data_IF_397392916460
#
_entry.id   IF_397392916460
#
_cell.length_a   1.000
_cell.length_b   1.000
_cell.length_c   1.000
_cell.angle_alpha   90.00
_cell.angle_beta   90.00
_cell.angle_gamma   90.00
#
_symmetry.space_group_name_H-M   'P 1'
#
loop_
_entity.id
_entity.type
_entity.pdbx_description
1 polymer ?
#
# COMPACT_ATOMS: atom_id res chain seq x y z
N UNK A 1 13.09 0.82 -7.49
CA UNK A 1 13.68 0.80 -6.72
C UNK A 1 13.77 0.32 -5.00
N UNK A 2 14.53 0.03 -4.23
CA UNK A 2 14.90 -0.49 -3.00
C UNK A 2 14.19 -0.47 -1.89
N UNK A 3 13.37 0.76 -2.20
CA UNK A 3 12.20 1.58 -0.71
C UNK A 3 11.16 0.59 -0.69
N UNK A 4 10.54 0.70 0.61
CA UNK A 4 9.65 -0.16 1.22
C UNK A 4 8.04 0.77 1.25
N UNK A 5 8.71 1.91 1.24
CA UNK A 5 7.82 3.56 1.73
C UNK A 5 6.49 3.16 1.00
N UNK A 6 5.36 3.70 1.28
CA UNK A 6 4.34 3.53 0.62
C UNK A 6 3.63 4.88 -0.34
N UNK A 7 4.55 5.81 -0.02
CA UNK A 7 4.07 6.99 -0.86
C UNK A 7 5.06 7.55 -1.75
N UNK A 8 5.79 6.31 -2.07
CA UNK A 8 6.95 6.15 -3.25
C UNK A 8 6.62 5.72 -4.57
N UNK A 9 6.14 6.44 -5.48
CA UNK A 9 5.36 6.32 -6.71
C UNK A 9 5.93 4.97 -7.56
N UNK A 10 7.16 4.92 -7.75
CA UNK A 10 8.03 3.86 -8.36
C UNK A 10 8.28 2.70 -7.03
N UNK A 11 7.32 2.85 -6.54
CA UNK A 11 7.11 1.24 -5.66
C UNK A 11 5.48 0.06 -6.43
N UNK A 12 5.24 1.18 -6.74
CA UNK A 12 3.42 0.79 -7.33
C UNK A 12 3.63 0.63 -8.75
N UNK A 13 2.97 -0.04 -9.28
CA UNK A 13 3.51 -1.02 -11.14
C UNK A 13 2.60 0.07 -11.99
N UNK A 14 1.65 0.80 -11.69
CA UNK A 14 1.36 2.11 -12.68
C UNK A 14 2.10 3.67 -12.21
N UNK A 15 2.86 3.75 -11.33
CA UNK A 15 3.68 4.71 -11.27
C UNK A 15 3.50 5.83 -10.47
N UNK A 16 2.11 5.09 -9.91
CA UNK A 16 0.96 6.57 -8.67
C UNK A 16 0.93 6.01 -7.59
N UNK A 17 1.07 6.89 -6.75
CA UNK A 17 0.54 6.32 -5.09
C UNK A 17 -0.99 6.50 -5.21
N UNK A 18 -1.56 4.97 -4.50
CA UNK A 18 -2.92 4.42 -4.39
C UNK A 18 -3.28 5.62 -3.42
N UNK A 19 -5.01 6.15 -3.78
CA UNK A 19 -5.80 6.80 -3.66
C UNK A 19 -6.99 6.21 -3.00
N UNK A 20 -7.96 7.28 -2.88
CA UNK A 20 -9.46 6.65 -2.34
C UNK A 20 -10.47 6.14 -2.83
N UNK A 21 -9.67 5.94 -4.20
CA UNK A 21 -10.33 5.54 -5.53
C UNK A 21 -9.93 4.19 -5.87
N UNK A 22 -8.84 4.15 -5.54
CA UNK A 22 -7.18 3.02 -5.95
C UNK A 22 -8.00 1.59 -4.95
N UNK A 23 -8.03 0.33 -5.77
CA UNK A 23 -7.93 -0.86 -5.08
C UNK A 23 -6.57 -1.65 -5.20
N UNK A 24 -6.01 -1.47 -3.91
CA UNK A 24 -4.36 -1.97 -3.99
C UNK A 24 -4.37 -3.52 -3.86
N UNK A 25 -3.29 -4.04 -4.41
CA UNK A 25 -2.74 -5.42 -4.31
C UNK A 25 -1.49 -5.85 -4.40
N UNK A 26 -1.30 -5.70 -2.93
CA UNK A 26 0.14 -6.37 -2.57
C UNK A 26 0.44 -7.95 -2.86
N UNK A 27 1.45 -8.20 -3.62
CA UNK A 27 1.89 -9.45 -4.04
C UNK A 27 3.66 -9.62 -4.04
N UNK A 28 4.01 -10.83 -3.88
CA UNK A 28 5.19 -11.36 -3.32
C UNK A 28 6.17 -11.08 -4.87
N UNK A 29 5.32 -10.94 -6.24
CA UNK A 29 6.04 -10.11 -7.41
C UNK A 29 6.83 -8.97 -7.50
N UNK A 30 6.66 -7.70 -6.46
CA UNK A 30 6.77 -6.64 -5.78
C UNK A 30 8.17 -6.52 -5.35
N UNK A 31 9.13 -8.24 -4.45
CA UNK A 31 9.99 -8.35 -4.09
C UNK A 31 9.98 -7.51 -2.71
N UNK A 32 9.12 -6.86 -2.31
CA UNK A 32 9.09 -6.07 -0.64
C UNK A 32 8.14 -6.03 -0.17
N UNK A 33 8.12 -5.88 1.07
CA UNK A 33 6.92 -5.68 2.21
C UNK A 33 6.77 -4.28 1.96
N UNK A 34 5.15 -3.93 2.01
CA UNK A 34 5.25 -2.36 1.92
C UNK A 34 5.04 -1.54 3.39
N UNK A 35 5.46 -0.84 3.40
CA UNK A 35 5.55 0.43 5.00
C UNK A 35 4.50 1.67 4.99
N UNK A 36 3.44 1.28 5.48
CA UNK A 36 2.75 2.49 5.91
C UNK A 36 3.40 3.76 6.65
N UNK A 37 3.94 4.87 6.17
CA UNK A 37 4.45 6.16 6.60
C UNK A 37 4.48 7.21 6.30
N UNK A 38 3.15 7.33 5.66
CA UNK A 38 2.31 8.24 5.68
C UNK A 38 0.76 7.93 5.97
N UNK A 39 0.33 8.85 6.16
CA UNK A 39 -1.50 8.66 6.02
C UNK A 39 -2.11 8.30 4.77
N UNK A 40 -2.93 7.14 4.93
CA UNK A 40 -3.27 6.54 3.44
C UNK A 40 -4.91 6.32 3.54
N UNK A 41 -5.55 6.56 2.71
CA UNK A 41 -6.61 6.64 2.50
C UNK A 41 -6.83 5.75 0.99
N UNK A 42 -7.81 4.39 0.58
CA UNK A 42 -7.50 3.62 -0.22
C UNK A 42 -9.50 2.85 -0.51
N UNK A 43 -9.77 2.81 -0.98
CA UNK A 43 -11.15 2.13 -1.78
C UNK A 43 -10.66 0.36 -1.18
N UNK A 44 -9.93 -0.08 -0.98
CA UNK A 44 -9.68 -1.46 -0.49
C UNK A 44 -7.97 -2.05 -0.45
N UNK A 45 -7.72 -2.76 -0.15
CA UNK A 45 -6.67 -3.73 0.02
C UNK A 45 -6.16 -5.02 0.10
N UNK A 46 -5.97 -5.71 -0.73
CA UNK A 46 -5.39 -6.99 -1.12
C UNK A 46 -4.62 -7.60 -0.51
N UNK A 47 -3.96 -8.58 0.28
CA UNK A 47 -2.65 -8.53 1.00
C UNK A 47 -2.60 -10.19 0.18
N UNK A 48 -1.65 -10.36 -0.52
CA UNK A 48 -1.65 -11.94 -1.58
C UNK A 48 -0.97 -12.75 -0.05
N UNK A 49 -0.65 -13.98 -0.05
CA UNK A 49 -0.06 -15.11 0.63
C UNK A 49 1.32 -14.52 0.53
N UNK A 50 2.41 -14.58 1.96
CA UNK A 50 3.22 -14.22 1.58
C UNK A 50 4.50 -13.06 2.01
N UNK A 51 3.03 -11.72 1.88
CA UNK A 51 3.47 -10.56 2.23
C UNK A 51 3.17 -10.41 3.81
N UNK A 52 3.72 -9.18 4.21
CA UNK A 52 3.61 -8.53 5.49
C UNK A 52 3.09 -7.17 4.98
N UNK A 53 2.55 -6.37 6.12
CA UNK A 53 2.28 -4.78 5.43
C UNK A 53 2.16 -4.16 6.99
N UNK A 54 3.67 -3.72 7.01
CA UNK A 54 3.93 -2.79 8.00
C UNK A 54 2.99 -1.37 8.14
N UNK A 55 2.57 -1.05 9.28
CA UNK A 55 2.19 0.52 9.72
C UNK A 55 3.07 1.23 10.96
N UNK A 56 4.19 2.38 10.45
CA UNK A 56 4.30 2.67 11.23
C UNK A 56 3.85 3.47 12.31
N UNK A 57 4.19 4.13 13.54
CA UNK A 57 3.50 4.41 14.73
C UNK A 57 3.56 5.94 14.35
N UNK A 58 2.19 6.40 15.21
CA UNK A 58 0.96 7.23 14.45
C UNK A 58 0.39 7.50 13.14
N UNK A 59 0.85 6.80 12.37
CA UNK A 59 -0.18 6.58 10.65
C UNK A 59 -1.79 6.31 10.98
N UNK A 60 -2.19 6.99 10.31
CA UNK A 60 -3.53 7.00 9.78
C UNK A 60 -4.33 5.92 8.34
N UNK A 61 -4.50 4.72 8.75
CA UNK A 61 -5.19 3.73 7.57
C UNK A 61 -6.67 3.52 7.66
N UNK A 62 -7.25 4.76 6.24
CA UNK A 62 -8.64 4.68 5.60
C UNK A 62 -8.97 3.78 4.86
N UNK A 63 -9.31 2.60 4.87
CA UNK A 63 -9.93 1.82 3.84
C UNK A 63 -11.63 1.59 3.68
N UNK A 64 -11.90 2.61 2.77
CA UNK A 64 -13.43 2.78 2.61
C UNK A 64 -14.23 1.66 2.40
N UNK A 65 -13.95 0.34 2.03
CA UNK A 65 -14.58 -0.24 1.75
C UNK A 65 -14.90 -0.61 0.42
N UNK A 66 -16.14 -1.25 -0.10
CA UNK A 66 -17.28 -1.19 -0.98
C UNK A 66 -18.53 -1.18 -0.70
N UNK A 67 -19.30 -0.17 -0.82
CA UNK A 67 -21.07 -0.53 -0.46
C UNK A 67 -21.43 -1.78 -0.59
#
# INVERSE_FOLDING_TARGET
GTSTAWEVPTNWSCGVIPDRNTEVVLSPRGGNNPVINTNVIVKKILILPGINLTVLPRMLVTILGQP
#
